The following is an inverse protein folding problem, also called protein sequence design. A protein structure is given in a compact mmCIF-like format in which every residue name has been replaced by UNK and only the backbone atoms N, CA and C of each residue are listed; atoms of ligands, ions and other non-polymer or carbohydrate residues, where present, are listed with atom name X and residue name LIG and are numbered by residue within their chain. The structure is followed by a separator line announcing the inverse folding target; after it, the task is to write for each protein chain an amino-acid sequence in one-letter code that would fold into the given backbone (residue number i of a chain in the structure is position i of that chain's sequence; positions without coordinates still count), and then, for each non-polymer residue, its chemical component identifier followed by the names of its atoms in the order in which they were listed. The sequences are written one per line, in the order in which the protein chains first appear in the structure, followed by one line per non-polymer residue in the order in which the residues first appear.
data_IF_321208504026
#
_entry.id   IF_321208504026
#
_cell.length_a   1.000
_cell.length_b   1.000
_cell.length_c   1.000
_cell.angle_alpha   90.00
_cell.angle_beta   90.00
_cell.angle_gamma   90.00
#
_symmetry.space_group_name_H-M   'P 1'
#
loop_
_entity.id
_entity.type
_entity.pdbx_description
1 polymer ?
#
# COMPACT_ATOMS: atom_id res chain seq x y z
N UNK A 1 15.97 16.14 -22.68
CA UNK A 1 14.89 16.74 -21.33
C UNK A 1 15.95 16.83 -20.05
N UNK A 2 16.41 18.34 -19.89
CA UNK A 2 17.40 18.35 -18.27
C UNK A 2 16.63 17.37 -16.86
N UNK A 3 17.48 17.27 -16.37
CA UNK A 3 17.05 16.46 -15.02
C UNK A 3 16.32 17.36 -14.13
N UNK A 4 16.35 18.38 -14.13
CA UNK A 4 15.82 19.25 -13.37
C UNK A 4 14.36 19.78 -13.61
N UNK A 5 14.16 19.76 -15.05
CA UNK A 5 13.00 20.02 -15.76
C UNK A 5 11.83 18.59 -16.03
N UNK A 6 12.54 17.52 -15.77
CA UNK A 6 11.60 15.67 -15.46
C UNK A 6 11.61 16.28 -14.46
N UNK A 7 12.14 16.52 -13.15
CA UNK A 7 11.48 16.69 -11.48
C UNK A 7 10.48 17.66 -11.36
N UNK A 8 11.22 18.87 -12.04
CA UNK A 8 9.74 20.31 -11.63
C UNK A 8 8.44 19.36 -12.86
N UNK A 9 8.18 18.82 -13.96
CA UNK A 9 7.11 18.38 -14.30
C UNK A 9 6.76 17.00 -13.66
N UNK A 10 7.20 16.33 -13.20
CA UNK A 10 6.94 14.96 -12.46
C UNK A 10 6.16 15.63 -11.06
N UNK A 11 7.02 16.52 -10.16
CA UNK A 11 6.52 17.10 -9.01
C UNK A 11 5.37 18.12 -9.34
N UNK A 12 4.88 18.38 -10.53
CA UNK A 12 4.14 19.08 -10.72
C UNK A 12 2.51 18.53 -10.97
N UNK A 13 2.77 17.80 -11.17
CA UNK A 13 1.91 16.24 -11.75
C UNK A 13 1.25 15.69 -10.52
N UNK A 14 2.10 15.24 -9.32
CA UNK A 14 2.17 15.13 -7.96
C UNK A 14 0.98 16.40 -7.39
N UNK A 15 1.58 17.55 -7.26
CA UNK A 15 0.83 18.97 -6.66
C UNK A 15 -0.15 18.97 -7.52
N UNK A 16 -0.79 18.62 -8.40
CA UNK A 16 -1.98 18.90 -9.32
C UNK A 16 -2.81 17.83 -8.62
N UNK A 17 -2.46 16.32 -8.30
CA UNK A 17 -2.79 15.47 -7.93
C UNK A 17 -3.79 16.09 -6.27
N UNK A 18 -2.42 16.54 -5.55
CA UNK A 18 -2.88 16.59 -4.60
C UNK A 18 -4.10 17.75 -4.41
N UNK A 19 -3.91 19.05 -4.77
CA UNK A 19 -4.73 19.99 -5.52
C UNK A 19 -6.38 19.34 -5.99
N UNK A 20 -6.37 18.47 -6.69
CA UNK A 20 -7.98 17.92 -7.20
C UNK A 20 -8.20 17.12 -5.61
N UNK A 21 -7.26 16.02 -4.85
CA UNK A 21 -7.77 15.72 -3.56
C UNK A 21 -8.04 16.73 -2.83
N UNK A 22 -7.39 17.61 -2.73
CA UNK A 22 -8.05 18.32 -1.63
C UNK A 22 -9.88 19.44 -1.91
N UNK A 23 -9.37 19.85 -2.87
CA UNK A 23 -10.99 20.36 -3.58
C UNK A 23 -11.66 19.59 -3.80
N UNK A 24 -11.62 18.58 -4.01
CA UNK A 24 -12.73 17.28 -4.35
C UNK A 24 -13.36 16.90 -2.63
N UNK A 25 -12.63 17.04 -1.99
CA UNK A 25 -12.28 16.40 -0.18
C UNK A 25 -11.97 14.93 -0.29
N UNK A 26 -11.30 14.83 -0.58
CA UNK A 26 -10.78 12.75 -0.84
C UNK A 26 -12.10 12.16 -2.26
N UNK A 27 -12.73 12.95 -2.39
CA UNK A 27 -13.60 12.14 -3.65
C UNK A 27 -13.06 11.64 -4.48
N UNK A 28 -11.80 12.63 -5.39
CA UNK A 28 -10.93 12.01 -6.27
C UNK A 28 -9.93 12.01 -6.12
N UNK A 29 -9.19 10.89 -5.38
CA UNK A 29 -7.48 10.90 -4.89
C UNK A 29 -6.56 11.16 -5.62
N UNK A 30 -5.83 11.84 -4.51
CA UNK A 30 -4.36 12.48 -5.57
C UNK A 30 -3.71 10.83 -6.51
N UNK A 31 -3.91 10.16 -5.66
CA UNK A 31 -3.29 8.94 -6.72
C UNK A 31 -3.74 8.27 -7.97
N UNK A 32 -5.12 8.73 -8.11
CA UNK A 32 -5.84 8.28 -9.46
C UNK A 32 -5.52 9.65 -10.46
N UNK A 33 -5.61 10.96 -10.07
CA UNK A 33 -5.33 12.17 -10.82
C UNK A 33 -4.13 11.59 -11.00
N UNK A 34 -3.15 11.92 -10.50
CA UNK A 34 -1.65 11.70 -10.67
C UNK A 34 -1.29 10.50 -11.62
N UNK A 35 -2.00 9.44 -11.49
CA UNK A 35 -1.21 8.29 -12.12
C UNK A 35 -2.35 8.62 -14.05
N UNK A 36 -3.54 9.32 -14.08
CA UNK A 36 -4.24 9.50 -15.53
C UNK A 36 -3.06 10.62 -15.98
N UNK A 37 -2.61 11.83 -15.30
CA UNK A 37 -1.59 12.45 -16.07
C UNK A 37 -0.22 11.88 -16.20
N UNK A 38 0.29 10.76 -15.24
CA UNK A 38 1.56 10.14 -15.69
C UNK A 38 0.91 9.76 -16.89
N UNK A 39 0.07 8.10 -17.16
CA UNK A 39 -0.44 8.37 -18.11
C UNK A 39 -0.51 8.88 -19.76
N UNK A 40 -1.22 10.04 -19.71
CA UNK A 40 -1.26 11.15 -20.53
C UNK A 40 0.25 11.28 -20.53
N UNK A 41 1.25 11.64 -19.67
CA UNK A 41 2.21 11.99 -19.96
C UNK A 41 3.26 10.87 -21.01
N UNK A 42 3.09 9.85 -20.66
CA UNK A 42 4.05 8.58 -21.29
C UNK A 42 3.10 8.55 -22.83
N UNK A 43 2.63 8.63 -23.25
CA UNK A 43 1.76 8.85 -24.49
C UNK A 43 2.19 9.79 -25.28
N UNK A 44 2.58 10.75 -24.68
CA UNK A 44 2.40 12.13 -25.54
C UNK A 44 3.71 12.24 -25.77
N UNK A 45 4.39 13.22 -24.86
CA UNK A 45 6.40 13.93 -24.52
C UNK A 45 7.01 13.45 -23.43
N UNK A 46 6.96 12.50 -22.51
CA UNK A 46 7.38 11.76 -21.18
C UNK A 46 8.16 10.89 -21.88
N UNK A 47 9.69 11.05 -21.97
CA UNK A 47 10.93 9.85 -22.30
C UNK A 47 10.10 9.02 -20.90
N UNK A 48 10.60 7.59 -21.58
CA UNK A 48 10.55 6.41 -21.23
C UNK A 48 10.81 6.52 -19.51
N UNK A 49 12.46 6.73 -19.32
CA UNK A 49 12.85 7.16 -18.18
C UNK A 49 13.05 8.57 -17.35
N UNK A 50 11.32 9.46 -17.34
CA UNK A 50 11.74 10.46 -17.18
C UNK A 50 12.07 10.37 -15.55
N UNK A 51 11.50 9.19 -14.88
CA UNK A 51 11.19 9.21 -13.45
C UNK A 51 12.85 8.77 -12.84
N UNK A 52 13.81 8.42 -13.76
CA UNK A 52 15.31 7.91 -13.40
C UNK A 52 16.18 9.19 -13.45
N UNK A 53 15.36 9.46 -14.67
CA UNK A 53 16.01 10.75 -15.26
C UNK A 53 15.44 12.23 -14.12
N UNK A 54 14.88 12.18 -13.38
CA UNK A 54 14.27 13.43 -12.30
C UNK A 54 15.15 12.90 -10.86
N UNK A 55 16.27 12.07 -11.06
CA UNK A 55 16.93 11.91 -10.33
C UNK A 55 16.75 10.53 -9.09
N UNK A 56 15.11 9.83 -9.77
CA UNK A 56 14.55 8.38 -9.03
C UNK A 56 14.85 7.05 -9.96
N UNK A 57 16.15 6.87 -9.39
CA UNK A 57 16.36 5.01 -10.17
C UNK A 57 15.51 4.33 -9.02
N UNK A 58 15.40 3.36 -9.47
CA UNK A 58 14.34 2.76 -8.43
C UNK A 58 15.61 1.61 -7.17
N UNK A 59 16.84 1.93 -7.39
CA UNK A 59 18.09 2.01 -6.55
C UNK A 59 17.48 2.92 -5.20
N UNK A 60 17.30 4.05 -5.37
CA UNK A 60 16.33 4.90 -4.23
C UNK A 60 15.18 5.17 -4.59
N UNK A 61 14.51 4.37 -4.70
CA UNK A 61 12.77 4.31 -4.57
C UNK A 61 12.77 2.75 -3.32
N UNK A 62 13.83 2.02 -3.73
CA UNK A 62 14.02 0.75 -2.86
C UNK A 62 14.53 1.00 -1.38
N UNK A 63 15.61 1.84 -1.22
CA UNK A 63 16.31 2.35 -0.48
C UNK A 63 15.15 3.30 0.65
N UNK A 64 14.52 4.13 -0.05
CA UNK A 64 13.03 4.85 0.68
C UNK A 64 12.18 4.24 0.83
N UNK A 65 11.84 2.64 0.18
CA UNK A 65 10.95 1.73 0.79
C UNK A 65 11.38 1.53 2.18
N UNK A 66 12.45 1.29 2.27
CA UNK A 66 12.91 0.01 3.49
C UNK A 66 12.93 1.52 4.58
N UNK A 67 13.58 2.56 4.35
CA UNK A 67 13.09 3.70 5.83
C UNK A 67 11.63 4.27 6.02
N UNK A 68 11.06 4.13 4.95
CA UNK A 68 9.68 4.38 4.82
C UNK A 68 8.39 3.55 5.74
N UNK A 69 8.76 1.97 5.34
CA UNK A 69 8.02 1.07 5.80
C UNK A 69 8.63 0.94 7.04
N UNK A 70 10.10 0.63 7.71
CA UNK A 70 10.58 0.61 9.18
C UNK A 70 9.65 2.02 9.99
N UNK A 71 9.68 2.79 9.32
CA UNK A 71 8.87 4.23 9.99
C UNK A 71 7.67 3.97 10.75
N UNK A 72 6.75 3.44 9.41
CA UNK A 72 5.51 2.73 9.94
C UNK A 72 5.63 1.84 10.66
N UNK A 73 6.44 0.84 10.86
CA UNK A 73 6.30 -0.24 11.86
C UNK A 73 6.71 0.79 13.40
N UNK A 74 7.09 2.36 13.61
CA UNK A 74 7.25 2.71 14.71
C UNK A 74 5.83 3.53 15.21
N UNK A 75 4.97 3.45 14.17
CA UNK A 75 3.62 3.85 14.41
C UNK A 75 3.01 2.96 15.03
N UNK A 76 3.30 1.65 15.40
CA UNK A 76 2.24 0.72 15.68
C UNK A 76 3.06 -0.07 17.14
N UNK A 77 2.44 -0.43 17.97
CA UNK A 77 2.51 -0.93 19.24
C UNK A 77 2.61 -2.38 18.77
N UNK A 78 3.51 -3.36 19.11
CA UNK A 78 2.94 -4.80 19.60
C UNK A 78 2.01 -5.50 19.70
N UNK A 79 1.02 -4.69 20.73
CA UNK A 79 -0.31 -5.10 20.84
C UNK A 79 -1.10 -5.00 20.04
N UNK A 80 -1.29 -3.50 19.10
CA UNK A 80 -1.49 -3.38 17.93
C UNK A 80 -1.27 -4.32 16.94
N UNK A 81 -0.18 -4.88 16.47
CA UNK A 81 0.17 -5.58 15.31
C UNK A 81 -0.73 -7.26 15.63
N UNK A 82 -0.97 -7.39 16.89
CA UNK A 82 -1.10 -8.88 17.73
C UNK A 82 -2.71 -8.47 17.07
N UNK A 83 -3.65 -7.58 17.48
CA UNK A 83 -4.96 -6.69 17.60
C UNK A 83 -4.84 -6.91 16.20
N UNK A 84 -4.15 -7.16 15.00
CA UNK A 84 -4.72 -7.12 13.72
C UNK A 84 -5.33 -8.02 12.62
N UNK A 85 -4.74 -9.08 13.91
CA UNK A 85 -5.09 -10.33 13.44
C UNK A 85 -6.28 -10.95 12.52
N UNK A 86 -7.61 -10.34 12.69
CA UNK A 86 -8.70 -9.86 12.46
C UNK A 86 -8.61 -9.18 10.86
N UNK A 87 -7.97 -8.20 10.67
CA UNK A 87 -7.67 -7.48 9.44
C UNK A 87 -6.50 -8.65 8.48
N UNK A 88 -5.65 -9.25 9.17
CA UNK A 88 -4.99 -10.31 8.09
C UNK A 88 -6.21 -11.42 7.74
N UNK A 89 -7.03 -12.02 8.49
CA UNK A 89 -7.77 -12.64 7.90
C UNK A 89 -8.96 -11.95 6.77
N UNK A 90 -9.18 -10.93 7.08
CA UNK A 90 -10.28 -10.34 6.25
C UNK A 90 -9.76 -9.76 4.99
N UNK A 91 -7.99 -9.52 4.90
CA UNK A 91 -7.36 -9.14 3.45
C UNK A 91 -7.48 -10.73 2.72
N UNK A 92 -7.15 -11.54 3.35
CA UNK A 92 -7.15 -13.23 2.69
C UNK A 92 -8.10 -13.65 2.18
N UNK A 93 -9.54 -13.04 3.19
CA UNK A 93 -10.48 -13.33 2.53
C UNK A 93 -10.90 -12.58 1.37
N UNK A 94 -10.56 -11.38 1.09
CA UNK A 94 -11.08 -11.00 0.32
C UNK A 94 -10.13 -11.17 -0.87
N UNK A 95 -8.58 -11.55 -0.53
CA UNK A 95 -8.06 -12.22 -1.91
C UNK A 95 -8.44 -13.60 -2.13
N UNK A 96 -9.06 -14.34 -1.31
CA UNK A 96 -9.70 -15.54 -1.90
C UNK A 96 -10.95 -15.90 -2.18
N UNK A 97 -11.50 -14.12 -2.09
CA UNK A 97 -12.99 -14.24 -3.29
C UNK A 97 -12.43 -13.50 -4.58
N UNK A 98 -11.22 -12.52 -4.80
CA UNK A 98 -11.18 -12.82 -5.94
C UNK A 98 -10.56 -13.47 -6.79
N UNK A 99 -9.91 -15.13 -5.79
CA UNK A 99 -9.26 -16.19 -6.60
C UNK A 99 -10.69 -17.24 -6.96
N UNK A 100 -11.86 -17.05 -6.23
CA UNK A 100 -12.74 -17.57 -6.06
C UNK A 100 -14.13 -17.47 -7.35
N UNK A 101 -13.93 -15.90 -7.54
CA UNK A 101 -14.52 -15.65 -8.50
C UNK A 101 -14.01 -15.83 -10.05
N UNK A 102 -12.90 -15.07 -9.83
CA UNK A 102 -11.76 -15.27 -10.89
C UNK A 102 -11.79 -16.45 -11.73
N UNK A 103 -11.30 -17.20 -10.86
CA UNK A 103 -11.15 -19.42 -11.82
C UNK A 103 -12.98 -19.84 -11.63
N UNK A 104 -13.55 -19.34 -11.27
CA UNK A 104 -14.89 -19.63 -11.65
C UNK A 104 -15.56 -18.73 -12.86
N UNK A 105 -16.66 -17.97 -12.65
CA UNK A 105 -16.97 -16.93 -13.57
C UNK A 105 -16.26 -16.35 -14.28
N UNK A 106 -15.25 -15.80 -13.66
CA UNK A 106 -13.96 -15.34 -14.70
C UNK A 106 -13.30 -16.01 -16.11
N UNK A 107 -13.52 -17.14 -15.64
CA UNK A 107 -12.90 -18.62 -16.83
C UNK A 107 -13.90 -19.25 -17.38
N UNK A 108 -15.10 -19.04 -16.94
CA UNK A 108 -16.20 -18.93 -17.91
C UNK A 108 -16.55 -17.98 -18.88
N UNK A 109 -16.23 -16.78 -18.43
CA UNK A 109 -16.37 -15.76 -19.61
C UNK A 109 -15.39 -15.34 -20.38
N UNK A 110 -13.65 -15.40 -19.85
CA UNK A 110 -12.56 -14.92 -20.49
C UNK A 110 -11.49 -16.09 -20.83
N UNK A 111 -12.01 -17.40 -20.25
CA UNK A 111 -10.93 -18.58 -20.48
C UNK A 111 -9.90 -18.87 -19.35
N UNK A 112 -9.27 -19.90 -19.22
CA UNK A 112 -8.75 -20.54 -17.91
C UNK A 112 -7.05 -19.56 -18.14
N UNK A 113 -6.66 -19.75 -19.07
CA UNK A 113 -5.39 -18.94 -19.08
C UNK A 113 -5.35 -17.63 -19.00
N UNK A 114 -6.19 -16.81 -19.25
CA UNK A 114 -6.22 -15.26 -18.70
C UNK A 114 -6.49 -15.18 -17.74
N UNK A 115 -7.41 -15.59 -16.61
CA UNK A 115 -8.04 -15.85 -15.18
C UNK A 115 -6.17 -15.93 -14.92
N UNK A 116 -5.84 -17.24 -15.09
CA UNK A 116 -4.66 -17.59 -14.48
C UNK A 116 -3.90 -16.21 -14.47
N UNK A 117 -3.60 -15.64 -15.41
CA UNK A 117 -2.78 -14.46 -15.87
C UNK A 117 -3.01 -13.18 -14.77
N UNK A 118 -4.23 -13.12 -15.12
CA UNK A 118 -4.93 -12.11 -13.75
C UNK A 118 -4.78 -12.13 -12.89
N UNK A 119 -5.16 -13.00 -12.14
CA UNK A 119 -5.38 -12.92 -10.42
C UNK A 119 -4.19 -13.05 -10.03
N UNK A 120 -3.16 -13.36 -9.89
CA UNK A 120 -1.77 -12.63 -9.01
C UNK A 120 -1.39 -11.20 -9.35
N UNK A 121 -1.17 -10.72 -10.28
CA UNK A 121 -1.38 -9.18 -10.32
C UNK A 121 -2.24 -8.64 -9.83
N UNK A 122 -3.53 -8.73 -10.03
CA UNK A 122 -5.05 -8.44 -9.53
C UNK A 122 -4.34 -7.78 -7.61
N UNK A 123 -4.24 -9.26 -7.64
CA UNK A 123 -3.87 -9.15 -5.76
C UNK A 123 -2.47 -8.70 -5.72
N UNK A 124 -1.79 -8.37 -5.92
CA UNK A 124 -0.10 -8.17 -5.95
C UNK A 124 0.52 -6.94 -6.71
N UNK A 125 1.67 -7.07 -6.63
CA UNK A 125 2.37 -5.73 -6.50
C UNK A 125 3.25 -6.10 -8.17
N UNK A 126 4.47 -4.92 -8.51
CA UNK A 126 5.06 -5.11 -9.26
C UNK A 126 5.77 -6.39 -9.82
N UNK A 127 6.46 -7.20 -9.18
CA UNK A 127 6.89 -8.45 -8.70
C UNK A 127 6.00 -9.92 -9.18
N UNK A 128 4.64 -9.80 -8.75
CA UNK A 128 3.74 -10.87 -9.04
C UNK A 128 3.20 -10.05 -10.66
N UNK A 129 2.93 -9.07 -11.10
CA UNK A 129 2.96 -8.67 -12.48
C UNK A 129 3.78 -9.47 -13.33
N UNK A 130 5.64 -9.25 -13.37
CA UNK A 130 6.68 -9.11 -13.78
C UNK A 130 6.58 -11.08 -13.69
N UNK A 131 6.60 -11.98 -12.89
CA UNK A 131 6.37 -13.61 -13.05
C UNK A 131 5.59 -13.82 -14.03
N UNK A 132 4.32 -13.29 -13.60
CA UNK A 132 3.15 -13.43 -14.88
C UNK A 132 3.27 -13.45 -16.10
N UNK A 133 3.68 -12.13 -16.20
CA UNK A 133 4.13 -11.36 -17.85
C UNK A 133 5.06 -12.66 -18.16
N UNK A 134 6.50 -13.15 -17.59
CA UNK A 134 7.77 -13.64 -18.28
C UNK A 134 6.96 -15.10 -18.37
N UNK A 135 6.34 -15.59 -17.34
CA UNK A 135 5.80 -17.59 -17.61
C UNK A 135 4.76 -17.35 -18.74
N UNK A 136 3.49 -16.42 -18.81
CA UNK A 136 2.97 -16.30 -20.12
C UNK A 136 3.93 -16.14 -21.64
N UNK A 137 5.01 -14.98 -21.32
CA UNK A 137 5.48 -14.70 -22.65
C UNK A 137 6.63 -16.49 -23.07
N UNK A 138 6.46 -17.26 -21.62
CA UNK A 138 7.76 -18.41 -22.35
C UNK A 138 6.62 -19.65 -22.54
N UNK A 139 5.38 -19.73 -22.08
CA UNK A 139 4.27 -20.35 -22.65
C UNK A 139 3.63 -19.89 -24.19
N UNK A 140 4.77 -19.04 -24.84
CA UNK A 140 3.83 -18.35 -26.06
C UNK A 140 2.31 -17.76 -26.13
N UNK A 141 2.38 -17.04 -24.51
CA UNK A 141 0.70 -16.19 -24.57
C UNK A 141 1.35 -14.88 -24.41
N UNK A 142 1.60 -14.31 -25.79
CA UNK A 142 2.31 -12.96 -25.81
C UNK A 142 1.16 -11.86 -25.56
N UNK A 143 0.08 -11.83 -26.08
CA UNK A 143 -1.23 -11.32 -25.54
C UNK A 143 -1.35 -11.03 -23.80
N UNK A 144 -1.01 -12.22 -23.25
CA UNK A 144 -1.41 -12.21 -22.11
C UNK A 144 -0.07 -11.86 -20.89
N UNK A 145 1.17 -12.15 -21.44
CA UNK A 145 2.01 -11.56 -21.09
C UNK A 145 1.80 -9.98 -20.53
N UNK A 146 1.28 -9.16 -21.94
CA UNK A 146 1.00 -7.69 -21.64
C UNK A 146 0.00 -7.46 -20.91
N UNK A 147 -1.51 -8.41 -21.26
CA UNK A 147 -2.15 -8.20 -19.63
C UNK A 147 -1.47 -8.24 -18.09
N UNK A 148 -0.81 -8.93 -17.94
CA UNK A 148 -0.39 -9.11 -16.43
C UNK A 148 0.17 -7.86 -16.22
N UNK A 149 0.90 -7.31 -16.90
CA UNK A 149 1.21 -5.74 -16.45
C UNK A 149 -0.07 -4.86 -16.83
N UNK A 150 -0.58 -4.81 -17.77
CA UNK A 150 -1.56 -3.76 -17.77
C UNK A 150 -2.16 -4.17 -16.30
N UNK A 151 -3.04 -5.27 -16.04
CA UNK A 151 -4.05 -5.13 -14.69
C UNK A 151 -3.38 -4.66 -13.96
N UNK A 152 -2.27 -4.96 -13.50
CA UNK A 152 -1.24 -4.36 -12.30
C UNK A 152 -1.63 -2.90 -12.22
N UNK A 153 -1.53 -2.46 -13.78
CA UNK A 153 -1.37 -0.87 -13.79
C UNK A 153 -2.44 -0.38 -13.45
N UNK A 154 -3.51 -0.91 -14.05
CA UNK A 154 -5.23 -0.48 -13.98
C UNK A 154 -5.68 -0.92 -13.08
N UNK A 155 -5.74 -1.76 -11.96
CA UNK A 155 -6.68 -1.72 -11.33
C UNK A 155 -6.67 -0.86 -9.76
N UNK A 156 -5.85 -0.25 -9.42
CA UNK A 156 -5.67 1.34 -9.18
C UNK A 156 -6.40 2.06 -9.37
N UNK A 157 -6.68 2.42 -10.78
CA UNK A 157 -7.65 2.71 -11.05
C UNK A 157 -9.27 2.74 -10.59
N UNK A 158 -9.73 2.04 -10.75
CA UNK A 158 -10.99 1.29 -9.78
C UNK A 158 -10.60 1.08 -8.40
N UNK A 159 -9.40 1.27 -7.50
CA UNK A 159 -9.24 0.88 -6.42
C UNK A 159 -9.17 1.84 -5.55
N UNK A 160 -8.49 2.63 -6.43
CA UNK A 160 -8.22 4.33 -5.21
C UNK A 160 -9.86 5.01 -4.83
N UNK A 161 -10.89 5.01 -5.94
CA UNK A 161 -11.77 5.65 -5.77
C UNK A 161 -12.92 5.18 -4.85
N UNK A 162 -12.58 3.60 -4.98
CA UNK A 162 -13.73 2.51 -4.22
C UNK A 162 -12.98 2.83 -2.44
N UNK A 163 -11.96 3.13 -2.41
CA UNK A 163 -11.60 2.39 -0.76
C UNK A 163 -11.51 3.86 -0.47
N UNK A 164 -11.03 5.24 -1.29
CA UNK A 164 -11.62 6.62 -0.66
C UNK A 164 -13.13 6.65 -0.29
N UNK A 165 -14.25 6.31 -1.20
CA UNK A 165 -15.22 6.62 -0.61
C UNK A 165 -15.67 5.51 0.68
N UNK A 166 -15.44 4.23 0.50
CA UNK A 166 -15.34 3.17 1.80
C UNK A 166 -15.15 3.51 3.34
N UNK A 167 -13.72 4.35 3.09
CA UNK A 167 -13.04 5.00 4.17
C UNK A 167 -13.35 6.30 4.57
N UNK A 168 -14.10 6.85 3.62
CA UNK A 168 -14.70 8.03 4.39
C UNK A 168 -16.08 7.67 4.74
N UNK A 169 -17.04 6.62 4.55
CA UNK A 169 -18.11 5.93 5.30
C UNK A 169 -17.46 5.61 6.91
N UNK A 170 -16.34 4.90 6.88
CA UNK A 170 -15.82 4.61 8.09
C UNK A 170 -15.26 5.64 9.01
N UNK A 171 -14.84 6.32 8.23
CA UNK A 171 -14.23 7.49 9.25
C UNK A 171 -15.27 8.52 9.61
N UNK A 172 -16.52 8.62 9.23
CA UNK A 172 -17.39 9.17 9.51
C UNK A 172 -18.51 8.79 10.54
N UNK A 173 -18.45 7.34 10.51
CA UNK A 173 -19.06 6.39 11.85
C UNK A 173 -18.04 5.94 13.09
N UNK A 174 -16.93 6.13 12.77
CA UNK A 174 -15.65 6.24 14.00
C UNK A 174 -15.45 7.69 14.73
N UNK A 175 -16.25 8.48 13.27
CA UNK A 175 -15.97 10.40 14.16
C UNK A 175 -17.11 10.31 15.04
N UNK A 176 -18.21 9.62 14.72
CA UNK A 176 -19.88 10.01 15.66
C UNK A 176 -19.52 8.83 16.48
N UNK A 177 -18.76 7.94 16.98
CA UNK A 177 -18.30 7.11 17.98
C UNK A 177 -17.80 8.02 18.92
N UNK A 178 -16.78 8.52 18.54
CA UNK A 178 -15.25 9.44 19.16
C UNK A 178 -16.26 10.14 19.61
N UNK A 179 -17.07 11.21 19.05
CA UNK A 179 -18.01 12.39 19.63
C UNK A 179 -19.02 12.13 20.77
N UNK A 180 -19.60 10.98 20.70
CA UNK A 180 -20.24 10.24 21.44
C UNK A 180 -20.00 9.61 22.72
N UNK A 181 -18.09 9.92 22.55
CA UNK A 181 -16.89 8.93 23.84
C UNK A 181 -17.38 7.57 24.02
N UNK A 182 -18.03 7.19 23.31
CA UNK A 182 -17.76 5.55 22.88
C UNK A 182 -16.45 5.07 22.10
N UNK A 183 -16.27 5.78 21.58
CA UNK A 183 -14.59 5.72 21.20
C UNK A 183 -13.66 5.44 22.35
N UNK A 184 -13.26 6.43 22.91
CA UNK A 184 -12.60 6.86 24.18
C UNK A 184 -13.07 5.98 25.33
N UNK A 185 -14.09 5.21 25.34
CA UNK A 185 -14.30 4.18 26.49
C UNK A 185 -13.60 2.77 26.34
N UNK A 186 -13.41 2.68 24.92
CA UNK A 186 -12.60 1.49 24.57
C UNK A 186 -11.42 2.00 24.48
N UNK A 187 -10.74 2.98 24.17
CA UNK A 187 -8.95 2.78 24.11
C UNK A 187 -8.93 3.57 25.69
N UNK A 188 -9.73 4.02 26.17
CA UNK A 188 -9.05 3.88 27.83
C UNK A 188 -8.93 2.77 28.15
N UNK A 189 -9.92 1.59 28.16
CA UNK A 189 -9.47 0.26 28.74
C UNK A 189 -8.44 -0.29 28.32
N UNK A 190 -8.14 0.09 26.76
CA UNK A 190 -6.99 -0.55 26.65
C UNK A 190 -5.63 0.30 26.60
N UNK A 191 -5.38 1.53 27.26
CA UNK A 191 -4.60 2.25 27.67
C UNK A 191 -4.31 2.75 29.15
N UNK A 192 -5.34 1.76 30.17
CA UNK A 192 -5.37 2.03 31.68
C UNK A 192 -3.74 1.36 32.09
N UNK A 193 -2.96 0.80 31.62
CA UNK A 193 -1.80 0.19 32.13
C UNK A 193 -0.86 1.19 31.13
N UNK A 194 -0.40 2.05 30.79
CA UNK A 194 0.35 2.84 29.98
C UNK A 194 0.58 4.16 30.34
N UNK A 195 1.71 4.98 31.24
CA UNK A 195 2.07 5.53 31.24
C UNK A 195 2.57 6.62 29.43
N UNK A 196 2.35 7.42 29.26
CA UNK A 196 3.46 7.74 28.00
C UNK A 196 4.58 7.51 27.82
N UNK A 197 4.84 6.02 26.84
CA UNK A 197 6.46 5.76 26.99
C UNK A 197 7.32 6.66 26.51
N UNK A 198 8.25 6.91 27.48
CA UNK A 198 9.77 7.51 27.24
C UNK A 198 9.99 7.22 25.86
N UNK A 199 10.05 7.75 25.17
CA UNK A 199 10.10 7.17 23.34
C UNK A 199 11.69 6.73 23.23
N UNK A 200 12.60 7.06 23.83
CA UNK A 200 13.86 6.71 23.74
C UNK A 200 14.71 6.25 25.07
N UNK A 201 14.07 4.72 25.47
CA UNK A 201 14.49 4.31 26.81
C UNK A 201 15.90 4.07 26.60
N UNK A 202 16.50 3.62 25.80
CA UNK A 202 18.07 3.05 25.20
C UNK A 202 18.88 4.43 25.35
N UNK A 203 18.45 5.10 25.31
CA UNK A 203 18.88 6.74 24.89
C UNK A 203 18.80 7.94 25.90
N UNK A 204 17.69 7.34 27.31
CA UNK A 204 17.09 7.86 28.34
C UNK A 204 18.24 9.16 28.93
N UNK A 205 19.76 8.96 28.87
CA UNK A 205 20.75 9.51 29.45
C UNK A 205 21.98 10.51 28.30
N UNK A 206 21.08 10.50 27.13
CA UNK A 206 21.34 11.37 26.05
C UNK A 206 21.23 12.43 26.14
N UNK A 207 22.17 13.25 25.86
CA UNK A 207 21.73 15.02 26.15
C UNK A 207 21.00 15.14 24.20
N UNK A 208 19.88 16.12 24.53
CA UNK A 208 19.09 15.99 23.46
C UNK A 208 20.08 16.28 22.32
N UNK A 209 20.97 17.19 22.64
CA UNK A 209 21.82 17.77 21.27
C UNK A 209 22.35 17.14 20.53
N UNK A 210 22.66 15.53 21.22
CA UNK A 210 22.89 14.85 19.72
C UNK A 210 21.94 13.79 19.58
N UNK A 211 20.65 13.99 19.87
CA UNK A 211 19.50 13.66 19.09
C UNK A 211 19.04 14.45 17.73
N UNK A 212 20.46 13.89 16.93
CA UNK A 212 20.34 15.27 15.46
C UNK A 212 19.47 14.31 14.32
N UNK A 213 19.23 14.60 13.23
CA UNK A 213 18.43 14.02 12.25
C UNK A 213 19.46 12.98 11.90
N UNK A 214 20.46 12.99 11.30
CA UNK A 214 21.34 12.20 11.22
C UNK A 214 21.38 11.09 12.23
N UNK A 215 21.25 11.06 13.23
CA UNK A 215 20.84 10.33 14.39
C UNK A 215 19.76 9.69 14.26
N UNK A 216 19.07 10.27 13.98
CA UNK A 216 17.25 9.76 13.86
C UNK A 216 17.66 8.78 12.27
N UNK A 217 18.24 9.10 11.16
CA UNK A 217 18.39 8.24 9.94
C UNK A 217 19.21 7.01 10.05
N UNK A 218 20.51 7.41 11.00
CA UNK A 218 21.29 6.12 11.32
C UNK A 218 20.54 4.96 11.81
N UNK A 219 20.01 5.14 12.90
CA UNK A 219 18.90 4.39 13.90
C UNK A 219 18.07 3.68 13.27
N UNK A 220 16.95 4.44 11.95
CA UNK A 220 16.19 3.90 11.03
C UNK A 220 16.75 2.95 9.87
N UNK A 221 17.76 3.65 9.52
CA UNK A 221 18.37 2.70 8.54
C UNK A 221 19.09 1.27 8.81
N UNK A 222 19.71 1.58 10.31
CA UNK A 222 20.12 -0.25 10.85
C UNK A 222 19.61 -0.16 11.37
N UNK A 223 18.01 -0.26 11.65
CA UNK A 223 16.92 -0.86 11.83
C UNK A 223 15.80 -1.67 10.55
N UNK A 224 16.11 -1.36 9.36
CA UNK A 224 15.79 -1.32 8.28
C UNK A 224 17.34 -2.25 7.62
N UNK A 225 18.14 -2.26 7.69
CA UNK A 225 19.03 -3.04 7.75
C UNK A 225 19.70 -3.98 8.15
N UNK A 226 19.09 -4.27 9.24
CA UNK A 226 18.80 -5.35 10.44
C UNK A 226 18.05 -6.18 9.75
N UNK A 227 16.79 -5.87 9.34
CA UNK A 227 15.31 -6.28 8.97
C UNK A 227 15.88 -7.35 7.30
N UNK A 228 16.23 -6.52 6.55
CA UNK A 228 17.29 -6.96 5.24
C UNK A 228 18.01 -8.17 5.27
N UNK A 229 19.11 -7.76 6.38
CA UNK A 229 20.26 -9.36 6.78
C UNK A 229 19.24 -10.51 7.64
N UNK A 230 18.16 -10.65 8.17
CA UNK A 230 17.36 -11.97 8.63
C UNK A 230 16.50 -12.18 7.53
N UNK A 231 15.91 -11.50 6.61
CA UNK A 231 15.36 -11.77 5.87
C UNK A 231 16.59 -12.62 4.61
N UNK A 232 17.46 -11.68 4.18
CA UNK A 232 18.56 -12.78 3.45
C UNK A 232 19.32 -14.23 4.19
N UNK A 233 19.33 -14.08 5.73
CA UNK A 233 19.82 -15.49 6.60
C UNK A 233 18.26 -16.58 6.53
N UNK A 234 17.58 -15.88 6.38
CA UNK A 234 16.12 -16.97 6.68
C UNK A 234 15.97 -17.79 5.27
N UNK A 235 16.31 -16.81 4.31
CA UNK A 235 16.12 -17.56 2.59
C UNK A 235 16.54 -19.08 2.18
N UNK A 236 17.54 -19.42 2.66
CA UNK A 236 17.30 -20.85 2.70
C UNK A 236 16.69 -21.79 3.55
N UNK A 237 15.86 -21.00 4.14
CA UNK A 237 14.67 -21.71 5.40
C UNK A 237 13.79 -21.41 4.95
N UNK A 238 12.91 -20.52 5.24
CA UNK A 238 11.76 -19.53 4.70
C UNK A 238 11.90 -18.31 4.21
N UNK A 239 11.30 -18.50 2.67
CA UNK A 239 11.53 -16.56 2.14
C UNK A 239 10.51 -15.66 2.72
N UNK A 240 11.12 -14.76 3.84
CA UNK A 240 10.23 -13.90 4.28
C UNK A 240 10.54 -12.34 3.83
N UNK A 241 9.67 -12.04 3.19
CA UNK A 241 9.15 -10.44 2.57
C UNK A 241 10.38 -9.59 3.73
N UNK A 242 11.91 -9.16 3.09
CA UNK A 242 12.71 -8.20 4.04
C UNK A 242 11.45 -6.46 4.30
N UNK A 243 10.28 -6.26 3.66
CA UNK A 243 9.54 -5.19 3.92
C UNK A 243 8.26 -5.39 4.87
N UNK A 244 8.20 -6.80 5.39
CA UNK A 244 7.57 -7.15 6.46
C UNK A 244 8.17 -6.91 7.31
N UNK A 245 9.90 -7.80 7.28
CA UNK A 245 11.03 -7.53 8.45
C UNK A 245 10.72 -6.16 8.67
N UNK A 246 10.67 -5.64 7.66
CA UNK A 246 11.28 -3.80 8.57
C UNK A 246 9.82 -3.53 8.90
N UNK A 247 9.11 -3.92 9.01
CA UNK A 247 7.95 -3.22 8.98
C UNK A 247 7.71 -3.51 10.94
N UNK A 248 7.99 -4.97 11.07
CA UNK A 248 8.43 -6.00 12.36
C UNK A 248 9.20 -5.49 13.45
N UNK A 249 10.52 -5.18 13.06
CA UNK A 249 11.94 -4.30 13.23
C UNK A 249 11.48 -3.13 13.69
N UNK A 250 10.52 -1.97 13.07
CA UNK A 250 10.22 -1.41 13.77
C UNK A 250 9.70 -0.91 14.92
N UNK A 251 8.50 -2.09 14.36
CA UNK A 251 8.07 -2.04 16.02
C UNK A 251 8.52 -2.75 16.91
N UNK A 252 9.42 -3.99 16.72
CA UNK A 252 10.80 -4.21 17.83
C UNK A 252 11.35 -3.18 18.25
N UNK A 253 11.88 -2.30 17.23
CA UNK A 253 12.80 -1.16 17.65
C UNK A 253 11.96 0.43 18.31
N UNK A 254 10.97 0.16 18.18
CA UNK A 254 9.92 1.35 18.87
C UNK A 254 10.23 1.22 20.26
N UNK A 255 9.44 -0.47 20.73
CA UNK A 255 8.85 -1.04 21.78
C UNK A 255 9.91 -0.97 22.46
N UNK A 256 11.62 -1.70 22.02
CA UNK A 256 12.55 -0.92 22.83
C UNK A 256 12.90 0.02 23.39
N UNK A 257 12.71 1.03 22.90
CA UNK A 257 12.84 2.46 22.73
C UNK A 257 14.23 2.91 22.45
N UNK A 258 14.59 1.80 21.31
CA UNK A 258 15.53 2.42 20.46
C UNK A 258 15.33 3.25 19.08
N UNK A 259 14.25 3.13 18.47
CA UNK A 259 13.30 4.30 17.50
C UNK A 259 12.48 4.91 18.47
N UNK A 260 12.30 6.24 18.21
CA UNK A 260 11.15 6.86 18.72
C UNK A 260 9.92 6.59 17.52
N UNK A 261 8.58 7.21 18.01
CA UNK A 261 7.58 7.33 17.17
C UNK A 261 7.90 8.17 15.80
N UNK A 262 7.48 7.97 14.87
CA UNK A 262 7.55 8.66 13.29
C UNK A 262 9.34 8.98 13.27
N UNK A 263 10.28 8.55 13.15
CA UNK A 263 11.07 8.81 12.73
C UNK A 263 11.89 9.79 11.89
N UNK A 264 10.98 9.12 10.71
CA UNK A 264 11.22 10.01 9.42
C UNK A 264 11.02 11.40 9.33
N UNK A 265 9.42 11.39 9.89
CA UNK A 265 9.01 12.62 10.26
C UNK A 265 9.90 13.80 11.08
N UNK A 266 10.47 13.44 12.49
CA UNK A 266 11.11 13.86 13.09
C UNK A 266 12.33 14.18 12.60
N UNK A 267 13.21 13.21 11.67
CA UNK A 267 14.19 13.58 10.93
C UNK A 267 14.40 14.72 9.36
N UNK A 268 12.59 15.42 9.47
CA UNK A 268 12.41 16.08 8.00
C UNK A 268 12.78 14.83 6.69
N UNK A 269 12.49 13.67 6.21
CA UNK A 269 12.67 13.12 5.75
C UNK A 269 11.56 12.24 5.29
N UNK A 270 10.39 12.34 5.97
CA UNK A 270 9.23 11.29 5.43
C UNK A 270 8.32 12.21 4.16
N UNK A 271 7.99 13.55 3.39
CA UNK A 271 7.89 14.11 2.46
C UNK A 271 8.60 13.84 1.20
N UNK A 272 9.95 13.82 1.44
CA UNK A 272 10.78 13.59 0.21
C UNK A 272 10.26 11.90 -0.33
N UNK A 273 10.74 11.03 0.84
CA UNK A 273 10.60 9.70 0.85
C UNK A 273 8.98 9.45 -0.06
N UNK A 274 8.38 9.97 0.47
CA UNK A 274 6.70 9.81 -0.26
C UNK A 274 6.63 9.85 -1.50
N UNK A 275 7.37 11.22 -2.10
CA UNK A 275 7.67 11.74 -3.44
C UNK A 275 8.45 10.74 -4.17
N UNK A 276 9.68 10.13 -3.57
CA UNK A 276 10.48 9.35 -4.40
C UNK A 276 9.65 7.88 -4.39
N UNK A 277 8.91 7.24 -3.68
CA UNK A 277 8.09 6.15 -3.74
C UNK A 277 7.04 6.16 -5.10
N UNK A 278 6.39 7.57 -4.95
CA UNK A 278 4.80 7.79 -5.77
C UNK A 278 5.71 7.54 -7.12
N UNK A 279 6.75 8.65 -7.09
CA UNK A 279 7.39 8.30 -8.61
C UNK A 279 7.56 7.13 -9.09
N UNK A 280 7.85 6.00 -8.91
CA UNK A 280 8.56 5.07 -8.34
C UNK A 280 7.67 3.97 -8.97
N UNK A 281 6.05 4.42 -8.51
CA UNK A 281 5.04 3.75 -8.64
C UNK A 281 4.46 4.05 -9.86
N UNK A 282 4.09 5.42 -10.39
CA UNK A 282 3.92 5.70 -12.06
C UNK A 282 4.98 5.53 -12.53
N UNK A 283 6.32 5.36 -12.46
CA UNK A 283 6.86 4.74 -13.08
C UNK A 283 6.69 3.28 -13.86
N UNK A 284 5.98 2.13 -13.08
CA UNK A 284 5.10 1.45 -14.23
C UNK A 284 4.31 1.73 -15.01
N UNK A 285 3.86 2.92 -15.12
CA UNK A 285 2.92 2.83 -15.69
C UNK A 285 3.45 2.99 -17.32
N UNK A 286 4.79 3.19 -17.44
CA UNK A 286 5.59 3.39 -19.08
C UNK A 286 5.07 2.38 -19.73
N UNK A 287 4.81 1.25 -19.25
CA UNK A 287 4.35 0.03 -19.69
C UNK A 287 2.74 -0.04 -20.52
N UNK A 288 2.27 0.94 -20.41
CA UNK A 288 1.17 0.72 -20.25
C UNK A 288 0.65 1.81 -21.76
N UNK A 289 0.32 0.72 -23.24
CA UNK A 289 0.42 2.00 -24.44
C UNK A 289 -1.19 1.59 -24.71
N UNK A 290 -1.69 2.67 -25.19
CA UNK A 290 -3.15 2.51 -25.92
C UNK A 290 -3.54 1.27 -26.58
N UNK A 291 -3.11 0.89 -27.60
CA UNK A 291 -2.75 -0.36 -27.71
C UNK A 291 -3.29 -1.06 -27.27
N UNK A 292 -2.02 -1.58 -26.25
CA UNK A 292 -2.22 -2.69 -25.58
C UNK A 292 -3.21 -2.64 -24.40
N UNK A 293 -4.34 -1.10 -23.83
CA UNK A 293 -5.14 -1.35 -23.66
C UNK A 293 -6.53 -1.40 -24.51
N UNK A 294 -6.60 -0.93 -25.21
CA UNK A 294 -7.70 -1.54 -26.46
C UNK A 294 -7.98 -3.20 -26.70
N UNK A 295 -6.76 -3.73 -26.95
CA UNK A 295 -7.03 -5.17 -27.13
C UNK A 295 -7.33 -6.19 -25.91
N UNK A 296 -6.94 -5.44 -24.91
CA UNK A 296 -7.01 -6.85 -23.84
C UNK A 296 -8.40 -5.90 -22.93
N UNK A 297 -8.98 -4.65 -23.22
CA UNK A 297 -9.92 -4.04 -22.24
C UNK A 297 -11.19 -4.88 -21.78
N UNK A 298 -11.83 -5.81 -22.61
CA UNK A 298 -13.27 -6.31 -22.23
C UNK A 298 -12.84 -6.87 -21.14
N UNK A 299 -11.65 -8.15 -21.28
CA UNK A 299 -11.42 -9.18 -20.54
C UNK A 299 -10.32 -8.21 -18.78
N UNK A 300 -9.76 -7.07 -19.20
CA UNK A 300 -9.38 -6.06 -18.40
C UNK A 300 -10.32 -5.77 -17.37
N UNK A 301 -11.06 -5.21 -18.05
CA UNK A 301 -12.44 -4.39 -17.14
C UNK A 301 -13.22 -6.20 -17.04
N UNK A 302 -13.37 -6.79 -17.22
CA UNK A 302 -14.15 -8.02 -16.88
C UNK A 302 -13.44 -8.55 -15.47
N UNK A 303 -12.23 -8.80 -15.53
CA UNK A 303 -11.43 -9.33 -14.45
C UNK A 303 -11.47 -8.14 -13.06
N UNK A 304 -11.55 -6.86 -13.12
CA UNK A 304 -11.31 -5.26 -12.09
C UNK A 304 -12.57 -5.64 -11.95
N UNK A 305 -13.91 -5.98 -12.62
CA UNK A 305 -15.24 -5.62 -11.79
C UNK A 305 -15.49 -6.93 -11.30
N UNK A 306 -15.39 -8.46 -11.68
CA UNK A 306 -15.43 -9.75 -10.88
C UNK A 306 -14.91 -9.56 -9.81
N UNK A 307 -13.18 -9.43 -9.78
CA UNK A 307 -12.50 -9.19 -8.81
C UNK A 307 -12.98 -8.42 -7.86
N UNK A 308 -13.57 -7.37 -7.56
CA UNK A 308 -13.55 -6.55 -6.67
C UNK A 308 -15.32 -6.98 -5.94
N UNK A 309 -16.24 -7.37 -6.75
CA UNK A 309 -17.15 -8.11 -6.33
C UNK A 309 -17.00 -9.25 -5.21
N UNK A 310 -16.25 -10.58 -5.52
CA UNK A 310 -15.08 -11.45 -4.78
C UNK A 310 -14.87 -10.84 -3.48
N UNK A 311 -14.40 -10.12 -3.34
CA UNK A 311 -13.53 -9.06 -2.96
C UNK A 311 -14.53 -8.74 -1.76
N UNK A 312 -15.74 -8.07 -2.51
CA UNK A 312 -16.74 -7.20 -2.03
C UNK A 312 -17.73 -8.52 -0.89
N UNK A 313 -17.76 -10.05 -1.17
CA UNK A 313 -18.31 -10.38 -0.80
C UNK A 313 -17.98 -11.38 0.29
N UNK A 314 -16.72 -11.89 0.13
CA UNK A 314 -15.79 -12.60 0.55
C UNK A 314 -15.27 -11.53 2.37
N UNK A 315 -15.20 -10.32 2.17
CA UNK A 315 -14.76 -9.40 3.12
C UNK A 315 -16.03 -8.72 3.62
N UNK A 316 -17.13 -9.07 3.20
CA UNK A 316 -18.56 -8.71 3.79
C UNK A 316 -18.50 -9.83 5.09
N UNK A 317 -18.53 -11.10 4.28
CA UNK A 317 -19.05 -12.38 5.52
C UNK A 317 -18.10 -12.46 6.52
N UNK A 318 -16.38 -12.18 5.97
CA UNK A 318 -15.43 -12.20 6.91
C UNK A 318 -15.49 -11.14 8.39
N UNK A 319 -15.94 -9.61 7.40
CA UNK A 319 -16.31 -8.66 8.58
C UNK A 319 -17.34 -8.44 9.53
N UNK A 320 -17.97 -9.23 8.68
CA UNK A 320 -19.33 -9.96 9.35
C UNK A 320 -19.66 -11.17 10.73
N UNK A 321 -18.62 -11.87 10.17
CA UNK A 321 -18.27 -12.92 11.56
C UNK A 321 -17.43 -11.98 12.90
N UNK A 322 -16.57 -11.52 12.12
CA UNK A 322 -14.96 -11.37 12.79
C UNK A 322 -15.46 -9.91 13.64
N UNK A 323 -16.91 -9.24 13.71
CA UNK A 323 -17.21 -8.13 14.19
C UNK A 323 -16.54 -6.57 13.17
N UNK A 324 -15.67 -6.57 12.71
CA UNK A 324 -15.69 -5.81 11.64
C UNK A 324 -16.28 -4.86 10.77
N UNK A 325 -16.72 -3.51 10.72
CA UNK A 325 -17.73 -2.85 9.55
C UNK A 325 -17.53 -3.11 8.68
N UNK A 326 -18.68 -3.36 7.55
CA UNK A 326 -18.16 -3.77 6.31
C UNK A 326 -17.69 -2.92 5.71
N UNK A 327 -17.97 -1.57 6.04
CA UNK A 327 -16.79 -0.30 4.86
C UNK A 327 -14.97 -0.65 5.08
N UNK A 328 -14.79 -0.51 6.35
CA UNK A 328 -13.45 -1.32 7.02
C UNK A 328 -12.96 -2.76 6.21
N UNK A 329 -14.35 -3.79 6.62
CA UNK A 329 -13.40 -5.17 5.89
C UNK A 329 -13.34 -4.99 4.62
N UNK A 330 -14.38 -4.19 3.84
CA UNK A 330 -14.20 -3.93 2.31
C UNK A 330 -12.79 -3.27 2.08
N UNK A 331 -12.98 -1.94 2.74
CA UNK A 331 -11.12 -1.14 2.51
C UNK A 331 -10.45 -2.12 2.42
N UNK A 332 -9.93 -2.80 4.14
CA UNK A 332 -9.28 -3.57 4.28
C UNK A 332 -8.32 -5.00 3.05
N UNK A 333 -9.90 -5.43 1.85
CA UNK A 333 -9.43 -5.99 1.07
C UNK A 333 -9.12 -5.21 -0.32
N UNK A 334 -9.61 -4.21 0.17
CA UNK A 334 -9.21 -3.16 -1.42
C UNK A 334 -7.79 -2.89 -1.71
N UNK A 335 -6.89 -2.87 -0.07
CA UNK A 335 -5.23 -2.90 -0.10
C UNK A 335 -4.93 -3.73 -0.84
N UNK A 336 -5.53 -5.22 -1.39
CA UNK A 336 -4.71 -5.91 -2.46
C UNK A 336 -4.16 -5.49 -3.76
N UNK A 337 -5.30 -4.54 -3.98
CA UNK A 337 -5.29 -3.60 -5.71
C UNK A 337 -3.91 -2.82 -5.98
N UNK A 338 -3.25 -2.72 -4.26
CA UNK A 338 -2.57 -1.36 -4.53
C UNK A 338 -1.24 -1.29 -3.46
N UNK A 339 -1.78 -1.51 -2.45
CA UNK A 339 -1.35 -1.87 -1.23
C UNK A 339 -0.05 -0.12 -0.65
N UNK A 340 1.19 -0.10 -0.61
CA UNK A 340 1.69 1.08 0.19
C UNK A 340 2.55 1.45 -0.88
N UNK A 341 2.71 3.26 -1.42
CA UNK A 341 2.15 3.83 -0.70
C UNK A 341 0.67 4.31 -0.90
N UNK A 342 0.09 3.74 -1.86
CA UNK A 342 -1.09 4.04 -1.64
C UNK A 342 -2.44 3.95 -0.58
N UNK A 343 -2.19 3.12 0.13
CA UNK A 343 -2.71 2.50 1.14
C UNK A 343 -2.92 3.89 2.50
N UNK A 344 -1.43 4.22 2.54
CA UNK A 344 -1.46 5.29 3.24
C UNK A 344 -1.66 6.36 3.34
N UNK A 345 -1.71 6.93 1.93
CA UNK A 345 -2.18 8.51 1.37
C UNK A 345 -3.66 8.80 0.94
N UNK A 346 -4.41 7.31 0.64
CA UNK A 346 -5.50 7.45 0.48
C UNK A 346 -6.23 7.63 2.07
N UNK A 347 -5.66 6.87 2.83
CA UNK A 347 -6.15 6.69 4.21
C UNK A 347 -6.07 8.15 4.83
N UNK A 348 -5.00 8.86 4.89
CA UNK A 348 -4.74 10.21 5.19
C UNK A 348 -5.52 11.45 5.12
N UNK A 349 -5.73 11.18 3.11
CA UNK A 349 -6.38 12.32 2.50
C UNK A 349 -8.03 12.10 3.12
N UNK A 350 -8.63 10.72 3.19
CA UNK A 350 -10.12 11.07 4.11
C UNK A 350 -10.00 11.27 5.40
N UNK A 351 -9.17 11.10 6.31
CA UNK A 351 -9.31 11.55 7.79
C UNK A 351 -9.18 13.29 7.41
N UNK A 352 -8.00 13.75 6.52
CA UNK A 352 -7.87 15.44 6.65
C UNK A 352 -8.87 15.52 5.95
N UNK A 353 -9.85 15.33 5.24
CA UNK A 353 -10.94 15.85 4.80
C UNK A 353 -12.70 15.77 5.53
N UNK A 354 -12.14 15.18 6.46
CA UNK A 354 -13.25 14.48 7.54
C UNK A 354 -13.01 15.26 8.41
N UNK A 355 -11.83 15.85 9.36
CA UNK A 355 -11.79 16.51 10.62
C UNK A 355 -10.74 17.56 10.66
N UNK A 356 -10.71 18.73 10.74
CA UNK A 356 -9.43 19.96 11.19
C UNK A 356 -9.05 20.11 12.75
N UNK A 357 -10.05 18.95 13.63
CA UNK A 357 -9.94 18.75 15.02
C UNK A 357 -8.52 17.54 15.11
N UNK A 358 -7.09 18.29 15.89
CA UNK A 358 -6.42 17.26 15.83
C UNK A 358 -6.44 16.43 16.86
N UNK A 359 -7.01 16.08 17.67
CA UNK A 359 -7.71 14.74 18.57
C UNK A 359 -8.64 13.76 18.06
N UNK A 360 -9.74 14.64 16.74
CA UNK A 360 -10.12 13.19 16.32
C UNK A 360 -9.56 12.91 15.10
N UNK A 361 -8.43 13.69 14.51
CA UNK A 361 -7.91 13.23 13.51
C UNK A 361 -6.87 12.17 14.15
N UNK A 362 -6.29 12.45 15.18
CA UNK A 362 -5.47 11.66 16.01
C UNK A 362 -5.76 9.94 16.23
N UNK A 363 -7.51 10.02 16.44
CA UNK A 363 -8.18 8.91 16.79
C UNK A 363 -9.05 8.27 15.60
N UNK A 364 -8.79 9.31 14.32
CA UNK A 364 -9.55 8.17 12.81
C UNK A 364 -8.17 7.48 12.67
N UNK A 365 -7.17 8.21 12.76
CA UNK A 365 -5.37 7.62 12.09
C UNK A 365 -5.03 6.70 12.82
N UNK A 366 -5.61 6.18 14.51
CA UNK A 366 -4.99 5.29 15.17
C UNK A 366 -5.82 4.19 14.72
N UNK A 367 -6.87 3.91 14.32
CA UNK A 367 -8.46 3.49 14.18
C UNK A 367 -7.78 2.89 12.15
N UNK A 368 -7.90 3.60 11.76
CA UNK A 368 -7.95 3.55 10.01
C UNK A 368 -6.46 2.30 9.43
N UNK A 369 -5.88 3.69 9.91
CA UNK A 369 -4.28 3.37 9.29
C UNK A 369 -3.63 1.88 9.76
N UNK A 370 -3.69 1.67 10.63
CA UNK A 370 -3.49 0.40 10.72
C UNK A 370 -3.70 -1.07 10.42
N UNK A 371 -5.00 -1.10 10.23
CA UNK A 371 -5.67 -2.30 9.27
C UNK A 371 -5.48 -1.95 7.81
N UNK A 372 -5.04 -1.28 7.25
CA UNK A 372 -5.22 -0.52 5.98
C UNK A 372 -3.57 -0.97 5.59
N UNK A 373 -2.25 -0.61 6.27
CA UNK A 373 -1.37 -0.95 5.92
C UNK A 373 -0.96 -2.28 6.36
N UNK A 374 -1.14 -2.84 7.34
CA UNK A 374 -1.36 -4.56 8.04
C UNK A 374 -1.93 -5.26 6.79
N UNK A 375 -3.00 -4.88 5.73
CA UNK A 375 -4.12 -5.60 4.91
C UNK A 375 -3.08 -5.64 4.23
N UNK A 376 -2.49 -4.22 3.34
CA UNK A 376 -1.55 -4.13 2.34
C UNK A 376 0.01 -5.04 1.98
N UNK A 377 0.26 -4.62 3.10
CA UNK A 377 1.79 -5.80 3.00
C UNK A 377 1.72 -7.09 3.31
N UNK A 378 0.37 -7.34 3.80
CA UNK A 378 0.06 -9.06 3.57
C UNK A 378 -0.06 -9.97 2.29
N UNK A 379 -1.33 -8.81 1.51
CA UNK A 379 -1.64 -9.85 0.38
C UNK A 379 -0.69 -9.05 -0.69
N UNK A 380 -0.04 -7.98 -1.00
CA UNK A 380 0.84 -7.53 -2.18
C UNK A 380 2.46 -8.11 -2.29
N UNK A 381 2.55 -8.39 -0.78
CA UNK A 381 3.97 -8.57 -0.50
C UNK A 381 4.04 -10.29 -0.43
N UNK A 382 3.30 -10.80 0.24
CA UNK A 382 3.32 -12.29 0.45
C UNK A 382 2.05 -12.99 -0.66
N UNK A 383 1.15 -12.98 -0.36
CA UNK A 383 0.06 -13.47 -0.95
C UNK A 383 0.31 -13.53 -2.43
N UNK A 384 0.04 -12.45 -2.75
CA UNK A 384 1.06 -12.22 -4.58
C UNK A 384 1.77 -12.74 -5.01
N UNK A 385 2.91 -12.79 -3.75
CA UNK A 385 4.36 -13.73 -4.99
C UNK A 385 3.89 -15.31 -5.13
N UNK A 386 3.23 -15.67 -3.75
CA UNK A 386 2.69 -16.73 -3.62
C UNK A 386 1.75 -17.22 -4.57
N UNK A 387 1.08 -16.53 -4.78
CA UNK A 387 0.12 -16.77 -6.14
C UNK A 387 0.67 -16.91 -7.54
N UNK A 388 1.49 -15.78 -7.44
CA UNK A 388 2.25 -16.02 -8.66
C UNK A 388 3.14 -17.23 -9.19
N UNK A 389 3.67 -17.52 -7.87
CA UNK A 389 4.82 -18.66 -8.44
C UNK A 389 3.65 -19.96 -8.59
N UNK A 390 2.36 -19.68 -7.98
CA UNK A 390 1.88 -21.17 -8.12
C UNK A 390 0.75 -21.49 -9.30
N UNK A 391 0.56 -20.03 -9.70
CA UNK A 391 0.06 -20.07 -11.05
C UNK A 391 0.58 -19.76 -12.13
N UNK A 392 1.98 -19.45 -12.27
CA UNK A 392 2.70 -19.53 -13.78
C UNK A 392 3.05 -21.25 -13.85
N UNK A 393 3.30 -21.64 -12.92
CA UNK A 393 3.47 -23.53 -12.98
C UNK A 393 1.41 -24.20 -13.80
N UNK A 394 0.44 -23.13 -14.06
CA UNK A 394 -0.67 -23.56 -14.69
C UNK A 394 -0.37 -22.87 -16.31
N UNK A 395 0.65 -22.42 -16.64
CA UNK A 395 0.56 -21.73 -17.92
C UNK A 395 1.42 -22.85 -18.61
#
# INVERSE_FOLDING_TARGET
MSQMLALVIVVFILLVGDLVAVRTKAWVPSMFVSAVLFLIGYWTFFPKEIVALAGVPSAVAVMMMYLLITNMGTLLSIQELKNQWKTIVIALSGVLGIVAVLLSLGTLIFGFQTMVVAVPPLVGGVVSALIMSEGASQAGLASLSVFAIVIYVMQGFAGYPLTSLVLKKEGKRLLKQYREGSLAAAEVAATAEAAPPVELKLFKNMPEKYNTEFFKFFRLALVAYLAYLTSTLLAPVVSVSPFVLALLFGVIATSAGFLEKQVLQKANGFGIAILVLMLFIFDGLKQATPGMLLEILVPLIGAIVLGLVGMYVFSFIAGKLLKVSKEMAFAVSLTALYGFPADYIITNEVINSLTEDEKEREALTSHMLPPMLVGGFVTVTIVSVVLAGIFVGFL
#
